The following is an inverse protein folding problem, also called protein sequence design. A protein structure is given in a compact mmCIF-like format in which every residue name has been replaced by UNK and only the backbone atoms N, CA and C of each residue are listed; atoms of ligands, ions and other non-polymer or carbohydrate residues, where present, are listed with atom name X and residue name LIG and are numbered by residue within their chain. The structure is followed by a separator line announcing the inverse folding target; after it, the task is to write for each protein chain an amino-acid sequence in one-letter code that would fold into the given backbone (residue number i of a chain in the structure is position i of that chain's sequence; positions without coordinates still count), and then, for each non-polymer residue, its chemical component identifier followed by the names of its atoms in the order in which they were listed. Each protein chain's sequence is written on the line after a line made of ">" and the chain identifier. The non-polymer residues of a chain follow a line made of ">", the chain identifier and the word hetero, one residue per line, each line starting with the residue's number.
data_IF_917899821782
#
_entry.id   IF_917899821782
#
_cell.length_a   1.000
_cell.length_b   1.000
_cell.length_c   1.000
_cell.angle_alpha   90.00
_cell.angle_beta   90.00
_cell.angle_gamma   90.00
#
_symmetry.space_group_name_H-M   'P 1'
#
loop_
_entity.id
_entity.type
_entity.pdbx_description
1 polymer ?
#
# COMPACT_ATOMS: atom_id res chain seq x y z
N UNK A 1 -44.51 16.19 -7.35
CA UNK A 1 -43.98 16.58 -7.95
C UNK A 1 -43.82 15.62 -8.84
N UNK A 2 -43.22 15.18 -10.11
CA UNK A 2 -43.53 14.07 -10.94
C UNK A 2 -42.18 13.29 -10.61
N UNK A 3 -42.48 11.72 -10.33
CA UNK A 3 -41.47 11.11 -10.09
C UNK A 3 -40.67 10.86 -11.40
N UNK A 4 -40.66 10.87 -12.34
CA UNK A 4 -40.34 11.00 -13.74
C UNK A 4 -38.65 12.20 -13.62
N UNK A 5 -38.90 13.19 -13.01
CA UNK A 5 -38.28 14.41 -12.50
C UNK A 5 -37.35 13.81 -11.48
N UNK A 6 -37.94 13.84 -10.76
CA UNK A 6 -37.03 13.70 -8.76
C UNK A 6 -36.01 12.78 -9.72
N UNK A 7 -36.35 10.87 -10.33
CA UNK A 7 -35.92 9.94 -10.63
C UNK A 7 -34.39 10.45 -10.92
N UNK A 8 -35.02 11.42 -12.50
CA UNK A 8 -33.54 11.86 -13.17
C UNK A 8 -32.49 12.70 -12.36
N UNK A 9 -33.04 13.63 -11.53
CA UNK A 9 -31.86 14.43 -10.49
C UNK A 9 -31.38 13.23 -9.11
N UNK A 10 -32.06 12.67 -8.94
CA UNK A 10 -31.71 11.51 -8.06
C UNK A 10 -30.55 10.47 -8.66
N UNK A 11 -30.51 10.40 -9.78
CA UNK A 11 -29.83 9.58 -10.46
C UNK A 11 -28.27 10.58 -10.88
N UNK A 12 -28.78 11.94 -11.34
CA UNK A 12 -27.83 12.90 -11.26
C UNK A 12 -26.41 12.34 -9.87
N UNK A 13 -27.19 12.66 -9.03
CA UNK A 13 -26.69 13.21 -7.58
C UNK A 13 -25.61 11.38 -7.09
N UNK A 14 -26.44 10.15 -7.10
CA UNK A 14 -25.90 9.45 -7.36
C UNK A 14 -24.86 8.89 -7.77
N UNK A 15 -24.89 9.21 -9.11
CA UNK A 15 -23.78 9.17 -10.56
C UNK A 15 -22.53 10.34 -9.60
N UNK A 16 -22.97 11.21 -9.89
CA UNK A 16 -21.46 12.30 -8.76
C UNK A 16 -21.02 11.86 -7.89
N UNK A 17 -21.97 11.60 -6.68
CA UNK A 17 -21.57 10.82 -6.02
C UNK A 17 -20.24 9.20 -5.85
N UNK A 18 -20.89 8.67 -6.29
CA UNK A 18 -20.22 7.00 -7.20
C UNK A 18 -19.19 7.38 -7.68
N UNK A 19 -19.30 8.36 -8.66
CA UNK A 19 -17.78 8.50 -9.34
C UNK A 19 -17.14 9.78 -8.74
N UNK A 20 -16.91 10.04 -7.53
CA UNK A 20 -16.73 11.02 -6.99
C UNK A 20 -16.05 10.21 -5.54
N UNK A 21 -16.27 8.97 -5.59
CA UNK A 21 -15.58 8.06 -3.96
C UNK A 21 -14.76 7.83 -5.24
N UNK A 22 -14.60 6.67 -6.32
CA UNK A 22 -13.95 6.36 -6.67
C UNK A 22 -12.47 6.93 -7.31
N UNK A 23 -13.05 8.38 -7.76
CA UNK A 23 -11.69 9.36 -8.23
C UNK A 23 -10.86 9.38 -6.37
N UNK A 24 -11.66 9.75 -5.94
CA UNK A 24 -10.71 9.69 -4.26
C UNK A 24 -10.12 8.80 -3.78
N UNK A 25 -11.00 7.20 -3.76
CA UNK A 25 -10.44 6.56 -3.73
C UNK A 25 -8.79 5.97 -4.26
N UNK A 26 -9.10 6.12 -6.02
CA UNK A 26 -8.28 6.02 -6.58
C UNK A 26 -6.34 6.70 -6.38
N UNK A 27 -7.15 8.34 -6.12
CA UNK A 27 -5.81 9.22 -5.72
C UNK A 27 -5.04 8.90 -4.59
N UNK A 28 -6.05 8.62 -3.86
CA UNK A 28 -5.29 7.65 -2.57
C UNK A 28 -4.31 6.93 -2.66
N UNK A 29 -4.42 6.01 -3.75
CA UNK A 29 -3.85 4.24 -3.55
C UNK A 29 -2.76 4.85 -4.45
N UNK A 30 -3.07 6.12 -5.72
CA UNK A 30 -2.08 6.17 -6.81
C UNK A 30 -1.04 6.81 -5.73
N UNK A 31 -0.80 7.73 -5.13
CA UNK A 31 -0.27 8.47 -3.96
C UNK A 31 0.71 6.97 -3.45
N UNK A 32 0.65 6.30 -2.71
CA UNK A 32 1.49 5.15 -2.21
C UNK A 32 1.29 4.06 -2.48
N UNK A 33 1.25 3.66 -4.01
CA UNK A 33 0.97 1.87 -4.10
C UNK A 33 1.43 1.14 -3.17
N UNK A 34 2.96 1.25 -3.21
CA UNK A 34 3.93 0.25 -1.88
C UNK A 34 2.58 -0.10 -0.79
N UNK A 35 2.08 0.44 0.18
CA UNK A 35 1.29 0.59 0.83
C UNK A 35 -0.13 0.13 0.74
N UNK A 36 -0.51 0.46 -0.63
CA UNK A 36 -1.76 -1.08 -0.84
C UNK A 36 -1.48 -1.76 -1.81
N UNK A 37 -0.21 -1.96 -1.54
CA UNK A 37 0.46 -3.52 -2.13
C UNK A 37 0.24 -4.10 -1.17
N UNK A 38 1.06 -3.83 0.07
CA UNK A 38 1.02 -4.29 1.17
C UNK A 38 -0.40 -4.48 2.15
N UNK A 39 -1.32 -4.06 1.64
CA UNK A 39 -2.60 -3.97 2.51
C UNK A 39 -3.10 -6.06 1.23
N UNK A 40 -3.00 -5.36 -0.14
CA UNK A 40 -3.06 -6.79 -0.95
C UNK A 40 -2.71 -7.89 -0.24
N UNK A 41 -1.63 -7.94 0.01
CA UNK A 41 -0.41 -8.93 0.18
C UNK A 41 -1.29 -9.78 1.78
N UNK A 42 -1.49 -8.61 2.34
CA UNK A 42 -1.92 -8.80 4.05
C UNK A 42 -3.67 -10.07 3.47
N UNK A 43 -3.80 -10.15 2.49
CA UNK A 43 -5.19 -11.01 2.39
C UNK A 43 -5.00 -12.37 1.87
N UNK A 44 -3.51 -12.64 1.81
CA UNK A 44 -2.63 -14.28 1.40
C UNK A 44 -3.68 -14.86 0.26
N UNK A 45 -4.35 -14.39 -0.35
CA UNK A 45 -5.82 -14.95 -1.20
C UNK A 45 -5.00 -15.03 -2.74
N UNK A 46 -3.97 -14.15 -3.04
CA UNK A 46 -3.83 -14.08 -4.13
C UNK A 46 -1.86 -14.36 -4.33
N UNK A 47 -1.42 -14.98 -5.98
CA UNK A 47 0.00 -15.20 -5.80
C UNK A 47 0.35 -13.55 -5.82
N UNK A 48 1.77 -13.37 -5.78
CA UNK A 48 2.63 -12.33 -5.94
C UNK A 48 2.51 -11.63 -7.04
N UNK A 49 2.03 -12.12 -8.67
CA UNK A 49 1.51 -11.65 -10.08
C UNK A 49 0.67 -11.14 -9.79
N UNK A 50 -0.41 -11.44 -9.14
CA UNK A 50 -1.84 -10.94 -9.18
C UNK A 50 -1.91 -10.25 -8.12
N UNK A 51 -1.16 -10.11 -7.15
CA UNK A 51 -1.52 -9.13 -6.06
C UNK A 51 -0.60 -7.29 -6.62
N UNK A 52 0.54 -8.08 -7.57
CA UNK A 52 1.34 -6.99 -8.39
C UNK A 52 0.22 -6.15 -9.40
N UNK A 53 -0.42 -6.97 -10.27
CA UNK A 53 -1.53 -6.57 -11.10
C UNK A 53 -2.60 -6.00 -10.45
N UNK A 54 -3.36 -6.36 -9.20
CA UNK A 54 -4.52 -5.41 -8.76
C UNK A 54 -3.71 -4.15 -8.11
N UNK A 55 -2.68 -4.34 -7.39
CA UNK A 55 -2.47 -3.20 -6.70
C UNK A 55 -2.32 -2.08 -7.39
N UNK A 56 -1.58 -2.08 -8.65
CA UNK A 56 -0.86 -1.15 -9.20
C UNK A 56 -1.99 -1.19 -10.57
N UNK A 57 -2.84 -2.00 -10.94
CA UNK A 57 -3.79 -1.71 -12.14
C UNK A 57 -5.10 -1.47 -11.90
N UNK A 58 -6.15 -1.87 -9.90
CA UNK A 58 -7.10 -1.36 -9.81
C UNK A 58 -7.25 0.16 -9.61
N UNK A 59 -6.28 0.75 -8.97
CA UNK A 59 -5.98 2.96 -8.79
C UNK A 59 -6.49 3.05 -10.38
N UNK A 60 -6.14 2.72 -10.96
CA UNK A 60 -6.36 2.77 -12.21
C UNK A 60 -7.77 2.86 -12.82
N UNK A 61 -7.99 1.53 -13.04
CA UNK A 61 -9.35 1.30 -13.25
C UNK A 61 -10.68 1.97 -12.23
N UNK A 62 -10.60 2.40 -10.91
CA UNK A 62 -11.13 3.10 -10.05
C UNK A 62 -11.13 4.44 -10.95
N UNK A 63 -10.23 5.15 -10.97
CA UNK A 63 -10.18 6.60 -12.18
C UNK A 63 -11.00 6.71 -12.98
N UNK A 64 -10.46 5.92 -13.47
CA UNK A 64 -11.53 5.36 -15.39
C UNK A 64 -13.04 5.35 -14.93
N UNK A 65 -13.50 4.13 -14.31
CA UNK A 65 -14.86 4.40 -14.06
C UNK A 65 -15.53 5.37 -12.72
N UNK A 66 -14.62 6.25 -12.45
CA UNK A 66 -15.05 6.85 -11.85
C UNK A 66 -15.05 8.61 -12.24
N UNK A 67 -14.41 8.99 -13.61
CA UNK A 67 -14.57 10.13 -14.38
C UNK A 67 -15.19 9.38 -15.14
N UNK A 68 -15.70 8.70 -15.59
CA UNK A 68 -16.79 8.35 -16.77
C UNK A 68 -18.15 7.85 -16.30
N UNK A 69 -18.25 7.82 -14.86
CA UNK A 69 -19.56 8.05 -14.11
C UNK A 69 -19.98 9.28 -14.09
N UNK A 70 -18.70 10.50 -13.39
CA UNK A 70 -18.79 11.92 -13.34
C UNK A 70 -19.52 12.67 -14.94
N UNK A 71 -18.74 12.33 -15.99
CA UNK A 71 -19.36 12.70 -16.82
C UNK A 71 -20.41 11.82 -17.81
N UNK A 72 -20.99 10.82 -17.49
CA UNK A 72 -21.97 9.87 -18.01
C UNK A 72 -22.16 9.15 -18.96
N UNK A 73 -20.68 8.68 -19.51
CA UNK A 73 -20.49 7.88 -20.53
C UNK A 73 -20.60 6.16 -20.27
N UNK A 74 -21.62 5.70 -20.26
CA UNK A 74 -21.78 4.25 -20.65
C UNK A 74 -22.06 4.16 -18.96
N UNK A 75 -22.60 4.76 -18.35
CA UNK A 75 -23.35 4.93 -17.13
C UNK A 75 -23.67 3.21 -16.56
N UNK A 76 -24.21 2.67 -17.30
CA UNK A 76 -24.54 1.46 -16.80
C UNK A 76 -23.67 0.30 -16.74
N UNK A 77 -22.75 0.36 -17.71
CA UNK A 77 -21.85 -0.38 -17.51
C UNK A 77 -20.67 -0.28 -16.82
N UNK A 78 -20.27 1.35 -16.20
CA UNK A 78 -19.93 1.69 -14.67
C UNK A 78 -20.37 1.87 -13.78
N UNK A 79 -21.36 1.93 -13.63
CA UNK A 79 -22.42 1.07 -12.18
C UNK A 79 -22.21 -0.44 -12.15
N UNK A 80 -21.94 -1.02 -13.37
CA UNK A 80 -21.75 -2.71 -13.18
C UNK A 80 -20.82 -2.67 -12.54
N UNK A 81 -20.14 -2.16 -12.85
CA UNK A 81 -18.30 -2.41 -13.02
C UNK A 81 -18.03 -2.37 -11.35
N UNK A 82 -18.81 -1.06 -10.93
CA UNK A 82 -18.66 -0.72 -9.40
C UNK A 82 -19.61 -1.37 -8.91
N UNK A 83 -20.59 -1.90 -8.98
CA UNK A 83 -21.59 -3.16 -8.20
C UNK A 83 -20.14 -4.15 -7.72
N UNK A 84 -19.87 -4.67 -8.83
CA UNK A 84 -18.87 -5.94 -9.08
C UNK A 84 -17.83 -5.56 -7.64
N UNK A 85 -17.42 -4.70 -8.30
CA UNK A 85 -16.15 -3.94 -7.22
C UNK A 85 -16.49 -3.83 -5.46
N UNK A 86 -17.17 -3.73 -5.70
CA UNK A 86 -18.37 -2.93 -3.96
C UNK A 86 -18.42 -4.57 -3.56
N UNK A 87 -19.02 -5.27 -4.46
CA UNK A 87 -19.53 -6.87 -3.97
C UNK A 87 -17.94 -7.34 -3.51
N UNK A 88 -17.25 -7.47 -4.31
CA UNK A 88 -15.80 -7.77 -3.65
C UNK A 88 -14.98 -7.70 -2.40
N UNK A 89 -15.03 -6.08 -2.41
CA UNK A 89 -14.23 -5.67 -1.59
C UNK A 89 -15.54 -6.01 -0.17
N UNK A 90 -16.44 -6.21 -0.22
CA UNK A 90 -17.49 -6.15 0.95
C UNK A 90 -17.38 -8.08 1.27
N UNK A 91 -16.89 -8.37 0.34
CA UNK A 91 -16.38 -10.27 0.76
C UNK A 91 -14.96 -9.62 1.35
N UNK A 92 -14.15 -9.33 0.75
CA UNK A 92 -13.05 -8.97 1.61
C UNK A 92 -12.34 -8.47 2.60
N UNK A 93 -13.63 -7.43 3.23
CA UNK A 93 -13.76 -7.03 4.67
C UNK A 93 -14.02 -8.00 5.91
N UNK A 94 -15.65 -8.93 5.13
CA UNK A 94 -16.02 -10.18 6.03
C UNK A 94 -14.83 -10.93 5.85
N UNK A 95 -13.80 -11.42 5.34
CA UNK A 95 -13.02 -12.40 4.99
C UNK A 95 -11.86 -12.18 6.09
N UNK A 96 -11.57 -10.55 6.24
CA UNK A 96 -10.65 -9.90 6.88
C UNK A 96 -11.44 -9.95 8.79
N UNK A 97 -12.37 -9.65 8.77
CA UNK A 97 -13.11 -9.67 10.02
C UNK A 97 -12.94 -10.75 10.55
N UNK A 98 -13.63 -11.89 9.59
CA UNK A 98 -13.96 -13.37 10.30
C UNK A 98 -12.74 -14.09 10.90
N UNK A 99 -11.23 -13.30 10.32
CA UNK A 99 -10.07 -13.57 10.67
C UNK A 99 -9.36 -13.11 11.91
N UNK A 100 -10.23 -12.19 12.52
CA UNK A 100 -9.56 -11.32 13.57
C UNK A 100 -8.76 -10.53 12.92
N UNK A 101 -8.33 -10.20 12.10
CA UNK A 101 -7.13 -9.32 11.25
C UNK A 101 -7.81 -7.94 11.79
N UNK A 102 -7.00 -7.59 12.80
CA UNK A 102 -7.49 -5.78 12.74
C UNK A 102 -6.43 -5.32 11.90
N UNK A 103 -6.91 -4.79 10.83
CA UNK A 103 -6.58 -3.60 9.50
C UNK A 103 -7.97 -2.59 9.70
N UNK A 104 -7.39 -1.66 9.75
CA UNK A 104 -7.76 -0.64 9.09
C UNK A 104 -8.13 -0.56 7.30
N UNK A 105 -9.21 -1.21 7.59
CA UNK A 105 -9.48 -1.49 5.85
C UNK A 105 -10.32 -0.42 5.40
N UNK A 106 -10.41 0.71 5.48
CA UNK A 106 -11.14 1.73 4.89
C UNK A 106 -10.80 1.75 3.37
N UNK A 107 -11.81 2.14 2.62
CA UNK A 107 -11.94 2.04 1.30
C UNK A 107 -11.47 3.35 0.85
N UNK A 108 -10.55 4.23 1.98
CA UNK A 108 -9.74 5.42 1.66
C UNK A 108 -8.90 5.45 2.68
N UNK A 109 -8.06 4.52 2.12
CA UNK A 109 -6.30 4.21 2.45
C UNK A 109 -5.47 4.91 3.65
N UNK A 110 -6.56 5.25 5.00
CA UNK A 110 -5.90 5.52 6.33
C UNK A 110 -6.36 4.17 7.10
N UNK A 111 -4.85 3.86 6.54
CA UNK A 111 -3.97 2.57 8.08
C UNK A 111 -3.97 3.13 8.94
N UNK A 112 -4.26 3.48 9.84
CA UNK A 112 -3.79 3.59 11.51
C UNK A 112 -4.41 2.95 12.38
N UNK A 113 -4.09 2.54 13.99
CA UNK A 113 -4.83 2.38 14.84
C UNK A 113 -5.75 2.92 15.58
N UNK A 114 -7.01 3.17 15.48
CA UNK A 114 -8.17 3.64 16.14
C UNK A 114 -8.92 2.54 17.05
N UNK A 115 -8.84 2.81 18.29
CA UNK A 115 -9.74 2.22 19.22
C UNK A 115 -11.23 1.88 18.74
N UNK A 116 -11.99 2.69 17.68
CA UNK A 116 -13.02 2.27 17.56
C UNK A 116 -13.38 1.51 16.11
N UNK A 117 -13.67 0.28 16.16
CA UNK A 117 -13.65 -1.10 15.02
C UNK A 117 -14.46 -0.67 14.63
N UNK A 118 -14.53 0.51 13.17
CA UNK A 118 -15.93 0.67 12.68
C UNK A 118 -16.35 -0.03 11.68
N UNK A 119 -15.74 -1.28 11.64
CA UNK A 119 -16.24 -2.41 10.38
C UNK A 119 -17.80 -1.97 9.69
N UNK A 120 -18.77 -1.81 10.62
CA UNK A 120 -20.23 -1.34 10.85
C UNK A 120 -20.57 -0.37 9.96
N UNK A 121 -19.45 0.80 9.98
CA UNK A 121 -19.86 2.02 9.13
C UNK A 121 -19.43 2.08 8.19
N UNK A 122 -17.91 0.77 7.54
CA UNK A 122 -17.71 0.63 6.27
C UNK A 122 -18.33 0.11 5.61
N UNK A 123 -18.97 -1.65 5.85
CA UNK A 123 -20.36 -1.72 5.38
C UNK A 123 -21.37 -1.00 5.42
N UNK A 124 -21.85 -0.48 6.04
CA UNK A 124 -23.08 0.47 5.56
C UNK A 124 -22.69 1.35 4.32
N UNK A 125 -21.47 2.28 4.06
CA UNK A 125 -20.97 2.78 3.30
C UNK A 125 -20.97 2.04 2.47
N UNK A 126 -20.90 1.04 2.14
CA UNK A 126 -20.36 0.06 1.09
C UNK A 126 -22.19 -0.55 0.37
N UNK A 127 -22.58 -0.49 1.35
CA UNK A 127 -23.81 -1.35 0.67
C UNK A 127 -24.88 0.08 0.13
N UNK A 128 -24.80 1.14 0.90
CA UNK A 128 -25.13 2.44 0.12
C UNK A 128 -24.92 2.86 -1.05
N UNK A 129 -23.60 2.64 -1.76
CA UNK A 129 -22.71 2.76 -2.62
C UNK A 129 -23.06 1.88 -3.87
N UNK A 130 -23.28 0.36 -3.00
CA UNK A 130 -23.63 -1.04 -4.21
C UNK A 130 -25.10 -0.22 -4.50
N UNK A 131 -26.10 -0.42 -3.42
CA UNK A 131 -27.77 0.61 -3.66
C UNK A 131 -27.66 1.38 -5.03
N UNK A 132 -26.95 2.22 -4.50
CA UNK A 132 -26.51 3.66 -5.80
C UNK A 132 -26.01 3.04 -7.13
N UNK A 133 -25.59 2.21 -7.05
CA UNK A 133 -24.51 1.46 -8.64
C UNK A 133 -26.05 0.51 -9.01
N UNK A 134 -26.79 -0.11 -8.14
CA UNK A 134 -28.09 -0.71 -8.42
C UNK A 134 -28.79 -0.02 -9.36
N UNK A 135 -29.47 0.89 -8.17
CA UNK A 135 -30.15 2.44 -8.83
C UNK A 135 -29.78 2.82 -10.79
N UNK A 136 -28.27 2.93 -10.62
CA UNK A 136 -28.00 3.37 -11.99
C UNK A 136 -28.31 2.83 -12.52
N UNK A 137 -28.08 1.12 -12.24
CA UNK A 137 -27.99 0.27 -13.40
C UNK A 137 -29.38 -0.15 -13.86
N UNK A 138 -30.66 0.05 -13.14
CA UNK A 138 -32.13 -0.02 -13.04
C UNK A 138 -32.10 0.95 -14.01
N UNK A 139 -31.58 2.24 -13.87
CA UNK A 139 -31.89 3.78 -14.22
C UNK A 139 -30.96 4.48 -14.97
N UNK A 140 -29.64 3.80 -16.05
CA UNK A 140 -29.23 4.98 -16.40
C UNK A 140 -29.38 5.95 -16.92
N UNK A 141 -30.77 6.79 -17.75
CA UNK A 141 -30.47 8.00 -18.11
C UNK A 141 -30.70 8.88 -17.40
N UNK A 142 -30.00 9.47 -16.52
CA UNK A 142 -29.39 10.73 -15.75
C UNK A 142 -29.04 11.92 -16.43
N UNK A 143 -29.56 13.31 -15.48
CA UNK A 143 -29.42 14.58 -16.43
C UNK A 143 -27.89 14.89 -16.24
N UNK A 144 -27.82 15.53 -17.57
CA UNK A 144 -26.07 16.13 -18.10
C UNK A 144 -25.05 14.71 -18.04
N UNK A 145 -25.90 13.99 -18.84
CA UNK A 145 -24.67 12.67 -19.22
C UNK A 145 -24.49 13.05 -20.64
N UNK A 146 -23.35 12.34 -21.19
CA UNK A 146 -23.03 12.32 -22.10
C UNK A 146 -23.86 10.87 -23.20
N UNK A 147 -24.65 9.71 -22.10
CA UNK A 147 -25.55 8.92 -22.38
C UNK A 147 -26.94 9.62 -22.99
N UNK A 148 -27.01 10.95 -22.39
CA UNK A 148 -28.39 11.08 -22.55
C UNK A 148 -28.53 12.34 -23.60
N UNK A 149 -27.06 12.74 -23.68
CA UNK A 149 -26.73 13.57 -25.24
C UNK A 149 -26.99 13.00 -26.61
N UNK A 150 -26.33 11.28 -26.36
CA UNK A 150 -26.27 10.68 -27.73
C UNK A 150 -27.50 9.13 -27.75
N UNK A 151 -28.39 9.33 -27.03
CA UNK A 151 -29.53 8.87 -26.91
C UNK A 151 -30.82 10.08 -27.50
N UNK A 152 -30.44 10.82 -27.46
CA UNK A 152 -31.38 12.20 -27.87
C UNK A 152 -32.05 11.85 -29.00
N UNK A 153 -30.86 11.63 -30.02
CA UNK A 153 -31.27 11.10 -31.82
C UNK A 153 -32.23 10.05 -31.89
N UNK A 154 -32.10 9.23 -31.32
CA UNK A 154 -32.77 8.05 -31.32
C UNK A 154 -34.09 7.57 -31.22
N UNK A 155 -34.93 8.85 -30.60
CA UNK A 155 -36.09 8.99 -30.31
C UNK A 155 -37.18 9.19 -31.42
N UNK A 156 -37.83 7.74 -32.29
CA UNK A 156 -38.69 7.76 -33.26
C UNK A 156 -40.11 8.36 -32.81
N UNK A 157 -40.23 9.23 -33.20
CA UNK A 157 -41.84 9.86 -32.39
C UNK A 157 -42.92 9.39 -32.98
N UNK A 158 -43.69 9.00 -32.19
CA UNK A 158 -45.09 8.65 -32.42
C UNK A 158 -45.93 9.20 -33.58
N UNK A 159 -46.63 8.29 -34.35
CA UNK A 159 -47.25 8.86 -35.90
C UNK A 159 -48.32 9.14 -35.01
N UNK A 160 -48.97 10.25 -35.42
CA UNK A 160 -50.64 10.30 -35.29
C UNK A 160 -51.83 9.30 -34.79
N UNK A 161 -52.42 9.13 -33.80
CA UNK A 161 -53.57 8.33 -34.08
C UNK A 161 -54.34 7.79 -34.93
N UNK A 162 -54.82 8.65 -36.45
CA UNK A 162 -55.18 8.40 -37.16
C UNK A 162 -53.96 6.90 -38.10
N UNK A 163 -52.77 7.54 -38.14
CA UNK A 163 -51.81 6.80 -38.69
C UNK A 163 -52.02 5.03 -38.02
N UNK A 164 -51.82 5.28 -36.88
CA UNK A 164 -51.68 4.14 -36.38
C UNK A 164 -52.59 3.00 -36.31
N UNK A 165 -54.12 3.52 -36.91
CA UNK A 165 -55.18 2.91 -37.28
C UNK A 165 -55.25 2.01 -38.25
N UNK A 166 -54.41 2.00 -39.17
CA UNK A 166 -54.22 0.96 -40.61
C UNK A 166 -53.10 0.06 -40.48
N UNK A 167 -53.26 -1.37 -40.28
CA UNK A 167 -52.02 -2.08 -40.48
C UNK A 167 -50.62 -1.65 -41.12
N UNK A 168 -50.79 -0.65 -42.24
CA UNK A 168 -49.52 -0.13 -43.15
C UNK A 168 -48.99 0.56 -42.02
N UNK A 169 -49.74 1.81 -41.74
CA UNK A 169 -48.80 2.60 -40.48
C UNK A 169 -48.19 1.98 -39.59
N UNK A 170 -48.75 0.95 -38.62
CA UNK A 170 -48.17 0.27 -37.85
C UNK A 170 -46.65 -0.33 -38.01
N UNK A 171 -46.96 -1.15 -38.88
CA UNK A 171 -45.56 -1.62 -39.79
C UNK A 171 -45.25 -1.04 -40.50
N UNK A 172 -45.12 0.01 -40.58
CA UNK A 172 -44.00 1.29 -41.25
C UNK A 172 -43.66 1.48 -39.89
N UNK A 173 -44.03 2.26 -38.47
CA UNK A 173 -43.23 2.36 -37.34
C UNK A 173 -42.49 1.22 -36.93
N UNK A 174 -43.34 0.20 -36.73
CA UNK A 174 -42.38 -0.99 -36.02
C UNK A 174 -41.36 -0.90 -36.86
N UNK A 175 -41.21 -1.08 -37.88
CA UNK A 175 -39.49 -1.26 -39.01
C UNK A 175 -39.09 0.19 -38.71
N UNK A 176 -39.37 1.10 -38.38
CA UNK A 176 -38.67 2.90 -38.33
C UNK A 176 -37.82 2.54 -36.77
N UNK A 177 -39.08 2.01 -35.65
CA UNK A 177 -38.20 1.67 -34.67
C UNK A 177 -37.32 0.48 -34.22
N UNK A 178 -37.21 -0.72 -35.03
CA UNK A 178 -36.67 -1.54 -35.37
C UNK A 178 -35.32 -1.19 -35.73
N UNK A 179 -34.94 -0.38 -37.11
CA UNK A 179 -34.33 0.30 -37.38
C UNK A 179 -32.98 1.15 -36.25
N UNK A 180 -34.00 2.34 -36.27
CA UNK A 180 -33.46 3.06 -35.25
C UNK A 180 -32.72 2.02 -33.59
N UNK A 181 -33.59 0.77 -32.96
CA UNK A 181 -33.23 0.30 -32.32
C UNK A 181 -31.88 -0.46 -32.40
N UNK A 182 -31.41 -0.97 -33.93
CA UNK A 182 -30.88 -1.71 -34.49
C UNK A 182 -29.31 -0.83 -34.44
N UNK A 183 -29.21 0.61 -34.86
CA UNK A 183 -28.38 1.49 -35.13
C UNK A 183 -27.93 2.35 -33.93
N UNK A 184 -29.19 2.25 -32.65
CA UNK A 184 -28.56 2.22 -31.24
C UNK A 184 -27.75 1.11 -30.53
N UNK A 185 -28.08 -0.37 -31.05
CA UNK A 185 -27.51 -0.91 -30.33
C UNK A 185 -26.17 -1.49 -31.02
N UNK A 186 -25.80 -0.75 -32.64
CA UNK A 186 -24.42 -1.22 -33.10
C UNK A 186 -23.49 0.15 -32.35
N UNK A 187 -24.32 1.42 -32.54
CA UNK A 187 -23.20 2.23 -31.96
C UNK A 187 -22.94 1.93 -30.42
N UNK A 188 -23.80 1.61 -29.67
CA UNK A 188 -23.49 1.56 -28.23
C UNK A 188 -22.33 0.48 -28.16
N UNK A 189 -22.69 -0.62 -28.88
CA UNK A 189 -21.35 -1.69 -29.27
C UNK A 189 -19.61 -1.11 -29.41
N UNK A 190 -19.92 -0.63 -30.48
CA UNK A 190 -18.55 -0.12 -30.66
C UNK A 190 -18.45 1.39 -30.05
N UNK A 191 -18.63 1.90 -29.28
CA UNK A 191 -18.53 3.03 -28.08
C UNK A 191 -18.26 2.29 -27.11
N UNK A 192 -19.13 0.98 -26.54
CA UNK A 192 -18.51 0.34 -25.31
C UNK A 192 -17.44 -0.45 -25.57
N UNK A 193 -16.84 -0.76 -26.93
CA UNK A 193 -15.44 -1.42 -27.77
C UNK A 193 -14.95 -0.67 -27.53
N UNK A 194 -14.87 0.59 -27.89
CA UNK A 194 -13.77 1.10 -27.87
C UNK A 194 -13.37 2.13 -26.83
N UNK A 195 -14.34 2.37 -25.75
CA UNK A 195 -13.97 2.58 -24.73
C UNK A 195 -12.91 1.20 -23.79
N UNK A 196 -13.56 -0.20 -23.81
CA UNK A 196 -13.14 -1.08 -23.26
C UNK A 196 -11.63 -1.36 -23.87
N UNK A 197 -11.12 -1.35 -25.04
CA UNK A 197 -9.72 -0.92 -25.47
C UNK A 197 -8.82 0.26 -24.90
N UNK A 198 -9.72 1.28 -25.03
CA UNK A 198 -9.05 2.85 -24.46
C UNK A 198 -8.81 2.52 -23.11
N UNK A 199 -9.79 1.98 -22.10
CA UNK A 199 -9.40 1.11 -20.63
C UNK A 199 -8.52 0.52 -20.61
N UNK A 200 -7.93 -0.62 -21.28
CA UNK A 200 -7.32 -1.96 -21.33
C UNK A 200 -5.96 -1.35 -21.22
N UNK A 201 -5.67 -0.45 -22.83
CA UNK A 201 -4.30 0.46 -22.60
C UNK A 201 -3.95 1.06 -21.59
N UNK A 202 -4.89 1.80 -21.16
CA UNK A 202 -4.66 3.04 -20.17
C UNK A 202 -4.29 2.17 -18.53
N UNK A 203 -5.22 0.98 -18.42
CA UNK A 203 -4.51 0.06 -17.57
C UNK A 203 -3.65 -0.57 -17.65
N UNK A 204 -2.89 -1.08 -18.49
CA UNK A 204 -1.39 -1.34 -19.26
C UNK A 204 -0.55 -0.50 -18.64
N UNK A 205 -0.57 0.97 -19.41
CA UNK A 205 0.21 1.79 -19.25
C UNK A 205 0.35 2.29 -17.64
N UNK A 206 -0.58 2.25 -17.07
CA UNK A 206 -1.15 2.42 -15.38
C UNK A 206 -0.17 1.71 -14.72
N UNK A 207 -0.26 0.57 -14.79
CA UNK A 207 0.20 -0.58 -14.19
C UNK A 207 1.81 -0.69 -15.00
N UNK A 208 2.57 -0.18 -16.02
CA UNK A 208 3.63 0.13 -16.55
C UNK A 208 4.57 0.74 -15.95
N UNK A 209 3.72 1.85 -15.73
CA UNK A 209 4.31 3.57 -14.73
C UNK A 209 4.24 3.13 -13.14
N UNK A 210 3.39 2.58 -12.31
CA UNK A 210 3.09 2.17 -11.58
C UNK A 210 4.15 1.13 -10.96
N UNK A 211 4.68 0.51 -11.89
CA UNK A 211 5.16 -0.92 -11.36
C UNK A 211 6.94 0.32 -11.81
N UNK A 212 7.17 0.67 -12.51
CA UNK A 212 8.42 1.52 -13.03
C UNK A 212 8.43 2.26 -11.58
N UNK A 213 7.38 3.12 -10.98
CA UNK A 213 7.43 3.98 -9.94
C UNK A 213 8.05 3.14 -8.69
N UNK A 214 7.79 2.03 -8.66
CA UNK A 214 7.66 0.98 -7.35
C UNK A 214 9.26 0.23 -7.33
N UNK A 215 9.81 0.44 -8.64
CA UNK A 215 11.22 0.22 -8.15
C UNK A 215 12.33 1.02 -7.36
N UNK A 216 13.02 -0.06 -6.46
CA UNK A 216 13.67 0.93 -5.56
C UNK A 216 14.63 0.99 -6.74
N UNK A 217 15.28 2.54 -6.49
CA UNK A 217 16.20 2.90 -6.96
C UNK A 217 17.14 3.56 -5.77
N UNK A 218 19.25 3.26 -6.35
CA UNK A 218 19.75 3.42 -5.16
C UNK A 218 20.56 2.39 -4.41
N UNK A 219 21.71 2.53 -3.84
CA UNK A 219 22.13 1.60 -3.01
C UNK A 219 21.59 0.37 -2.22
N UNK A 220 21.33 -0.75 -2.21
CA UNK A 220 21.02 -1.24 -1.03
C UNK A 220 21.48 -2.12 -0.54
N UNK A 221 22.76 -1.66 -0.25
CA UNK A 221 23.99 -1.75 0.75
C UNK A 221 24.38 -0.66 1.58
N UNK A 222 25.03 -0.94 2.67
CA UNK A 222 25.56 0.34 3.39
C UNK A 222 26.76 -0.83 4.43
N UNK A 223 27.74 0.19 4.61
CA UNK A 223 29.18 -0.48 5.37
C UNK A 223 29.01 -1.45 6.35
N UNK A 224 28.08 -1.40 7.12
CA UNK A 224 27.38 -2.08 8.48
C UNK A 224 26.37 -2.45 7.84
N UNK A 225 25.44 -3.04 6.75
CA UNK A 225 24.08 -2.85 6.46
C UNK A 225 24.11 -4.15 5.57
N UNK A 226 22.86 -4.83 4.85
CA UNK A 226 22.75 -5.34 3.71
C UNK A 226 21.37 -5.71 4.24
N UNK A 227 20.14 -6.05 3.09
CA UNK A 227 18.97 -6.61 2.66
C UNK A 227 18.99 -7.83 3.37
N UNK A 228 20.08 -8.67 3.30
CA UNK A 228 19.87 -10.15 4.08
C UNK A 228 20.04 -10.17 5.75
N UNK A 229 21.13 -9.28 6.58
CA UNK A 229 21.07 -9.50 7.61
C UNK A 229 21.02 -7.73 8.30
N UNK A 230 20.23 -6.98 7.29
CA UNK A 230 19.75 -5.50 8.53
C UNK A 230 21.51 -5.30 8.71
N UNK A 231 20.98 -4.08 9.61
CA UNK A 231 22.54 -3.52 10.41
C UNK A 231 22.96 -4.49 11.48
N UNK A 232 24.26 -5.05 11.35
CA UNK A 232 25.08 -5.90 12.02
C UNK A 232 25.99 -5.56 12.82
N UNK A 233 25.39 -5.81 14.50
CA UNK A 233 26.14 -5.06 15.47
C UNK A 233 26.26 -6.70 16.37
N UNK A 234 27.90 -6.47 17.15
CA UNK A 234 28.37 -7.32 17.95
C UNK A 234 29.80 -7.91 17.19
N UNK A 235 30.03 -8.85 18.16
CA UNK A 235 30.69 -9.91 17.77
C UNK A 235 30.82 -10.55 16.66
N UNK A 236 31.49 -11.23 15.34
CA UNK A 236 31.27 -11.57 14.44
C UNK A 236 31.26 -13.15 14.73
N UNK A 237 31.83 -13.90 15.73
CA UNK A 237 31.64 -15.22 16.06
C UNK A 237 30.85 -15.03 17.51
N UNK A 238 29.75 -14.60 17.72
CA UNK A 238 28.98 -14.69 19.01
C UNK A 238 28.00 -16.17 18.41
N UNK A 239 28.23 -16.66 20.06
CA UNK A 239 27.48 -18.48 19.45
C UNK A 239 26.11 -17.85 19.15
N UNK A 240 25.62 -17.09 19.62
CA UNK A 240 23.74 -16.69 18.91
C UNK A 240 23.80 -15.67 18.12
N UNK A 241 23.26 -15.42 16.74
CA UNK A 241 22.38 -14.81 16.24
C UNK A 241 21.11 -14.83 16.30
N UNK A 242 21.15 -13.43 16.35
CA UNK A 242 19.11 -12.42 17.07
C UNK A 242 18.77 -11.62 15.40
N UNK A 243 18.11 -11.91 14.85
CA UNK A 243 17.20 -11.10 13.98
C UNK A 243 15.90 -10.72 14.44
N UNK A 244 16.30 -9.03 14.27
CA UNK A 244 15.39 -7.96 15.16
C UNK A 244 14.51 -7.05 14.33
N UNK A 245 13.43 -7.63 13.89
CA UNK A 245 12.65 -6.51 12.64
C UNK A 245 11.58 -6.10 13.51
N UNK A 246 11.93 -4.27 12.84
CA UNK A 246 11.27 -3.57 13.98
C UNK A 246 11.45 -2.33 13.23
N UNK A 247 9.85 -1.08 13.30
CA UNK A 247 9.66 -0.17 12.80
C UNK A 247 9.74 1.24 13.60
N UNK A 248 10.50 2.02 13.67
CA UNK A 248 10.83 3.42 14.80
C UNK A 248 9.30 4.16 15.22
N UNK A 249 8.32 3.98 14.14
CA UNK A 249 7.01 4.75 14.42
C UNK A 249 6.53 3.46 15.71
N UNK A 250 6.68 1.94 15.51
CA UNK A 250 5.93 1.27 16.43
C UNK A 250 5.82 1.34 17.60
N UNK A 251 4.76 1.36 18.55
CA UNK A 251 4.64 1.68 20.03
C UNK A 251 4.95 0.33 20.19
N UNK A 252 4.54 -1.06 19.90
CA UNK A 252 4.80 -2.19 20.57
C UNK A 252 6.51 -2.35 20.62
N UNK A 253 7.12 -2.30 19.37
CA UNK A 253 8.54 -2.07 19.33
C UNK A 253 8.81 -1.12 20.66
N UNK A 254 8.55 -0.50 21.21
CA UNK A 254 9.43 0.95 21.70
C UNK A 254 9.22 0.61 23.12
N UNK A 255 8.00 -0.34 24.04
CA UNK A 255 7.68 -1.20 24.53
C UNK A 255 8.83 -2.78 25.07
N UNK A 256 8.83 -2.83 23.63
CA UNK A 256 9.69 -4.46 23.38
C UNK A 256 11.48 -3.86 23.99
N UNK A 257 11.74 -2.79 23.17
CA UNK A 257 12.85 -2.15 23.66
C UNK A 257 13.25 -1.34 25.30
N UNK A 258 11.89 -0.82 25.66
CA UNK A 258 12.37 -0.25 27.23
C UNK A 258 12.59 -1.63 28.15
N UNK A 259 12.09 -2.97 27.81
CA UNK A 259 12.12 -3.89 28.52
C UNK A 259 12.93 -4.65 28.42
N UNK A 260 13.57 -4.96 26.88
CA UNK A 260 14.72 -5.62 26.63
C UNK A 260 15.74 -5.13 26.38
N UNK A 261 15.69 -3.86 25.69
CA UNK A 261 16.88 -3.23 24.70
C UNK A 261 17.99 -3.21 25.41
N UNK A 262 18.19 -2.89 27.13
CA UNK A 262 18.93 -2.85 28.03
C UNK A 262 20.15 -4.35 27.73
N UNK A 263 18.76 -5.77 28.24
CA UNK A 263 19.81 -6.67 27.81
C UNK A 263 19.79 -7.09 26.79
N UNK A 264 19.64 -7.20 25.85
CA UNK A 264 20.30 -7.00 24.35
C UNK A 264 21.60 -6.42 23.98
N UNK A 265 21.40 -5.12 24.33
CA UNK A 265 22.81 -4.06 24.31
C UNK A 265 23.81 -5.22 25.15
N UNK A 266 23.78 -5.36 26.05
CA UNK A 266 24.60 -6.08 27.29
C UNK A 266 25.34 -7.53 26.50
N UNK A 267 24.13 -8.00 25.80
CA UNK A 267 24.51 -9.37 25.12
C UNK A 267 25.43 -9.45 23.93
N UNK A 268 24.72 -8.21 23.40
CA UNK A 268 26.02 -7.52 21.88
C UNK A 268 27.26 -7.37 22.29
N UNK A 269 27.24 -6.47 23.37
CA UNK A 269 28.61 -6.06 24.34
C UNK A 269 29.68 -6.87 24.87
N UNK A 270 29.16 -8.36 25.01
CA UNK A 270 30.11 -9.58 25.75
C UNK A 270 30.43 -10.19 25.01
N UNK A 271 30.10 -9.95 23.63
CA UNK A 271 29.79 -10.76 22.73
C UNK A 271 28.99 -12.11 22.56
N UNK A 272 27.80 -12.46 23.44
CA UNK A 272 26.90 -13.37 23.35
C UNK A 272 26.19 -13.35 21.93
N UNK A 273 26.04 -12.54 21.83
CA UNK A 273 24.99 -12.23 20.33
C UNK A 273 25.45 -11.12 19.29
N UNK A 274 25.35 -12.06 18.27
CA UNK A 274 25.57 -11.44 17.16
C UNK A 274 24.16 -10.97 16.29
N UNK A 275 23.88 -8.95 16.42
CA UNK A 275 22.27 -8.72 16.18
C UNK A 275 22.30 -8.18 14.74
N UNK A 276 21.31 -8.46 14.55
CA UNK A 276 21.36 -8.28 12.86
C UNK A 276 19.14 -7.38 12.68
N UNK A 277 19.71 -5.85 13.09
CA UNK A 277 18.64 -5.09 13.37
C UNK A 277 18.30 -4.80 11.71
N UNK A 278 16.68 -5.40 11.34
CA UNK A 278 15.98 -5.13 10.16
C UNK A 278 14.98 -3.60 10.28
N UNK A 279 15.68 -2.71 10.45
CA UNK A 279 14.83 -1.55 10.84
C UNK A 279 14.12 -1.18 9.14
N UNK A 280 12.61 -1.81 9.26
CA UNK A 280 11.35 -1.53 8.24
C UNK A 280 10.95 -0.02 8.60
N UNK A 281 10.51 -0.13 7.02
CA UNK A 281 9.53 1.11 6.80
C UNK A 281 8.18 0.79 6.84
N UNK A 282 7.23 0.24 7.72
CA UNK A 282 5.48 -0.55 7.69
C UNK A 282 4.70 0.67 7.83
N UNK A 283 4.75 1.54 8.76
CA UNK A 283 4.10 2.30 9.12
C UNK A 283 4.31 4.21 8.06
N UNK A 284 5.13 3.91 7.52
CA UNK A 284 5.20 5.14 6.61
C UNK A 284 3.73 5.49 5.82
N UNK A 285 2.93 4.49 5.76
CA UNK A 285 1.74 5.06 5.70
C UNK A 285 0.57 5.70 6.73
N UNK A 286 1.23 5.56 7.85
CA UNK A 286 0.51 5.87 9.37
C UNK A 286 1.23 6.79 10.03
N UNK A 287 2.00 8.26 9.15
CA UNK A 287 2.60 8.96 9.09
C UNK A 287 2.28 10.37 8.69
N UNK A 288 0.97 10.29 8.85
CA UNK A 288 0.55 11.94 8.00
C UNK A 288 1.17 12.23 6.98
N UNK A 289 1.83 11.21 6.08
CA UNK A 289 2.14 12.11 4.94
C UNK A 289 4.05 12.14 4.91
N UNK A 290 4.73 11.99 6.31
CA UNK A 290 5.91 12.70 6.46
C UNK A 290 6.78 11.11 6.24
N UNK A 291 6.77 10.22 6.53
CA UNK A 291 7.64 8.95 6.32
C UNK A 291 8.53 8.75 7.25
N UNK A 292 7.90 8.73 8.78
CA UNK A 292 8.86 8.41 10.23
C UNK A 292 9.51 7.12 10.10
N UNK A 293 8.73 6.13 9.29
CA UNK A 293 9.51 5.20 9.61
C UNK A 293 10.83 5.51 9.02
N UNK A 294 10.54 5.35 7.82
CA UNK A 294 11.63 4.95 6.48
C UNK A 294 13.08 6.07 6.93
N UNK A 295 12.31 7.24 7.22
CA UNK A 295 13.35 8.32 7.66
C UNK A 295 14.23 8.45 8.61
N UNK A 296 13.34 7.46 9.87
CA UNK A 296 14.39 7.35 11.07
C UNK A 296 15.35 5.81 10.58
N UNK A 297 14.94 5.37 9.86
CA UNK A 297 15.72 3.96 9.75
C UNK A 297 16.54 4.44 9.08
N UNK A 298 16.44 5.34 7.74
CA UNK A 298 17.92 6.04 7.62
C UNK A 298 18.66 6.45 8.28
N UNK A 299 18.27 7.56 9.34
CA UNK A 299 19.03 7.91 10.19
C UNK A 299 19.89 6.82 11.00
N UNK A 300 18.98 5.93 11.57
CA UNK A 300 19.70 4.59 12.07
C UNK A 300 21.10 4.37 11.06
N UNK A 301 20.70 4.04 10.18
CA UNK A 301 21.72 3.10 9.20
C UNK A 301 22.90 4.27 8.80
N UNK A 302 22.45 5.67 8.39
CA UNK A 302 23.47 6.69 9.00
C UNK A 302 24.53 6.31 9.70
N UNK A 303 23.98 6.60 11.24
CA UNK A 303 24.81 6.12 12.55
C UNK A 303 25.43 5.03 12.05
N UNK A 304 25.70 3.46 11.57
CA UNK A 304 25.77 2.72 11.19
C UNK A 304 27.31 2.76 10.37
N UNK A 305 27.19 3.95 9.45
CA UNK A 305 28.42 3.97 8.46
C UNK A 305 29.53 4.47 9.00
N UNK A 306 29.17 5.08 10.33
CA UNK A 306 30.44 5.04 11.11
C UNK A 306 31.13 4.27 11.98
N UNK A 307 30.10 3.60 12.74
CA UNK A 307 30.24 2.30 13.46
C UNK A 307 29.13 1.63 13.55
N UNK A 308 29.20 0.33 13.80
CA UNK A 308 27.59 -0.41 14.48
C UNK A 308 27.50 -0.16 15.63
N UNK A 309 28.53 0.52 17.02
CA UNK A 309 27.82 0.68 17.88
C UNK A 309 27.47 1.96 17.73
N UNK A 310 27.62 3.21 17.01
CA UNK A 310 27.11 4.23 16.51
C UNK A 310 25.36 3.92 16.11
N UNK A 311 25.69 3.17 15.75
CA UNK A 311 23.83 2.41 15.26
C UNK A 311 23.07 1.94 16.48
N UNK A 312 23.45 1.46 17.34
CA UNK A 312 23.26 1.07 18.39
C UNK A 312 23.28 1.75 19.58
N UNK A 313 23.63 3.20 19.43
CA UNK A 313 23.42 4.09 20.40
C UNK A 313 22.65 4.85 19.97
N UNK A 314 22.42 4.95 18.39
CA UNK A 314 21.35 5.72 17.78
C UNK A 314 20.20 5.18 17.97
N UNK A 315 20.13 4.21 17.62
CA UNK A 315 18.82 2.95 17.87
C UNK A 315 18.16 3.39 19.17
N UNK A 316 19.21 3.43 20.28
CA UNK A 316 18.75 3.87 21.90
C UNK A 316 17.79 4.89 21.69
N UNK A 317 18.84 6.07 20.94
CA UNK A 317 18.20 7.23 21.81
C UNK A 317 16.99 7.55 20.92
N UNK A 318 16.00 6.57 19.71
CA UNK A 318 15.10 6.77 18.81
C UNK A 318 13.87 6.20 19.55
N UNK A 319 13.95 5.32 20.52
CA UNK A 319 13.11 4.23 21.35
C UNK A 319 13.31 4.84 22.55
N UNK A 320 14.63 5.98 23.02
CA UNK A 320 14.03 6.69 24.38
C UNK A 320 13.60 7.79 24.52
N UNK A 321 13.76 7.97 26.07
CA UNK A 321 13.21 9.28 26.22
C UNK A 321 14.29 10.89 26.09
N UNK A 322 13.31 11.61 25.91
CA UNK A 322 14.11 13.07 26.19
C UNK A 322 14.51 13.32 27.42
N UNK A 323 15.02 14.67 27.76
CA UNK A 323 15.42 14.63 29.38
C UNK A 323 14.27 15.50 30.19
N UNK A 324 13.01 15.35 29.51
CA UNK A 324 11.67 15.73 30.23
C UNK A 324 10.84 14.29 30.47
N UNK A 325 11.32 13.72 30.17
CA UNK A 325 10.49 12.07 30.11
C UNK A 325 9.86 11.67 28.66
N UNK A 326 9.16 12.62 27.69
CA UNK A 326 8.34 12.11 26.84
C UNK A 326 9.24 11.24 25.70
N UNK A 327 8.68 10.02 25.04
CA UNK A 327 9.11 9.34 23.87
C UNK A 327 9.68 10.41 23.19
N UNK A 328 11.09 9.51 22.81
CA UNK A 328 11.99 10.25 21.24
C UNK A 328 10.97 9.47 20.08
N UNK A 329 10.29 8.69 20.19
CA UNK A 329 9.13 8.11 19.37
C UNK A 329 8.20 8.68 19.28
N UNK A 330 7.88 9.33 18.09
CA UNK A 330 6.68 10.03 17.50
C UNK A 330 4.90 8.92 18.02
N UNK A 331 3.79 9.25 18.72
CA UNK A 331 2.83 8.92 18.51
C UNK A 331 2.70 8.49 16.49
N UNK A 332 2.03 6.92 16.39
CA UNK A 332 1.41 6.54 15.12
C UNK A 332 0.21 7.69 14.76
N UNK A 333 0.41 7.61 13.71
CA UNK A 333 -1.06 9.06 13.07
C UNK A 333 -0.30 10.58 12.91
N UNK A 334 0.79 10.68 13.77
CA UNK A 334 1.42 11.92 13.78
C UNK A 334 2.35 12.58 12.57
N UNK A 335 2.35 13.74 12.93
CA UNK A 335 3.89 14.53 11.77
C UNK A 335 5.70 13.60 12.43
N UNK A 336 5.53 12.92 12.93
CA UNK A 336 6.77 12.08 13.48
C UNK A 336 7.76 12.91 13.86
N UNK A 337 9.04 12.85 13.55
CA UNK A 337 9.91 13.36 13.54
C UNK A 337 10.87 14.65 12.34
N UNK A 338 11.36 15.98 12.66
CA UNK A 338 11.71 16.29 11.68
C UNK A 338 13.02 16.01 11.25
N UNK A 339 13.75 15.92 10.06
CA UNK A 339 15.23 16.18 10.01
C UNK A 339 16.23 16.71 10.99
N UNK A 340 16.16 17.89 11.67
CA UNK A 340 16.55 18.51 12.16
C UNK A 340 16.36 17.75 13.74
N UNK A 341 15.63 17.45 14.22
CA UNK A 341 15.01 16.38 15.29
C UNK A 341 16.03 14.91 15.69
N UNK A 342 16.44 14.29 14.10
CA UNK A 342 16.74 13.04 13.72
C UNK A 342 18.40 13.58 13.70
N UNK A 343 18.89 14.49 13.68
CA UNK A 343 20.25 14.94 13.20
C UNK A 343 20.81 15.22 14.92
N UNK A 344 19.89 15.59 15.71
CA UNK A 344 19.75 16.05 17.23
C UNK A 344 20.60 14.64 18.17
N UNK A 345 19.13 13.70 17.23
CA UNK A 345 19.76 12.58 18.43
C UNK A 345 20.64 12.13 17.90
N UNK A 346 20.94 11.99 15.93
CA UNK A 346 22.83 11.76 15.95
C UNK A 346 23.63 12.35 16.90
N UNK A 347 23.62 13.19 17.65
CA UNK A 347 24.41 13.87 18.39
C UNK A 347 24.05 13.59 19.47
N UNK A 348 23.16 13.25 20.18
CA UNK A 348 22.67 12.63 21.47
C UNK A 348 23.19 10.89 21.26
N UNK A 349 23.38 10.49 20.19
CA UNK A 349 24.12 9.30 20.32
C UNK A 349 25.08 9.10 20.03
N UNK A 350 26.66 10.42 19.91
CA UNK A 350 27.48 10.64 20.25
C UNK A 350 28.39 10.90 18.50
N UNK A 351 27.03 11.38 17.19
CA UNK A 351 27.75 11.93 16.40
C UNK A 351 28.13 13.08 16.87
N UNK A 352 29.45 13.11 16.84
CA UNK A 352 30.13 14.28 17.35
C UNK A 352 31.41 14.26 16.30
N UNK A 353 31.90 16.03 16.40
CA UNK A 353 33.53 16.42 15.61
C UNK A 353 33.21 15.90 13.82
N UNK A 354 34.45 15.49 13.66
CA UNK A 354 34.53 15.31 12.55
C UNK A 354 33.49 14.21 11.44
N UNK A 355 32.34 13.61 12.19
CA UNK A 355 31.22 12.69 11.64
C UNK A 355 30.47 13.72 11.35
N UNK A 356 29.75 14.66 12.02
CA UNK A 356 28.33 15.60 12.41
C UNK A 356 28.48 15.82 10.58
N UNK A 357 28.95 16.35 10.01
CA UNK A 357 28.97 16.66 8.26
C UNK A 357 28.35 15.43 7.64
N UNK A 358 28.88 14.17 7.55
CA UNK A 358 28.72 13.40 7.00
C UNK A 358 27.03 12.41 7.42
N UNK A 359 27.40 12.72 8.61
CA UNK A 359 25.85 12.36 9.01
C UNK A 359 24.73 13.01 8.85
N UNK A 360 24.97 14.27 8.87
CA UNK A 360 23.90 15.33 8.57
C UNK A 360 23.59 15.13 7.24
N UNK A 361 24.70 14.99 5.93
CA UNK A 361 24.33 15.08 4.50
C UNK A 361 23.81 13.73 4.08
N UNK A 362 23.69 12.30 5.45
CA UNK A 362 23.60 11.17 4.53
C UNK A 362 21.91 11.13 4.86
N UNK A 363 22.09 11.78 6.53
CA UNK A 363 20.08 11.92 6.77
C UNK A 363 19.14 12.93 5.87
N UNK A 364 19.91 14.17 5.88
CA UNK A 364 18.77 14.83 4.95
C UNK A 364 18.86 14.48 3.32
N UNK A 365 19.69 13.77 2.28
CA UNK A 365 19.87 13.05 1.53
C UNK A 365 19.02 12.11 1.11
N UNK A 366 18.41 11.56 2.50
CA UNK A 366 17.86 9.83 2.78
C UNK A 366 18.89 8.69 1.73
N UNK A 367 20.55 8.71 2.01
CA UNK A 367 20.90 8.07 1.58
C UNK A 367 20.74 6.25 1.35
N UNK A 368 20.27 6.03 2.47
CA UNK A 368 19.60 4.81 2.59
C UNK A 368 18.52 4.54 2.65
N UNK A 369 17.52 5.18 2.18
CA UNK A 369 16.08 4.91 1.53
C UNK A 369 15.54 3.78 0.66
N UNK A 370 16.64 3.60 -0.54
CA UNK A 370 16.99 1.98 -1.18
C UNK A 370 17.03 0.96 -0.14
N UNK A 371 17.83 0.73 0.20
CA UNK A 371 18.70 -0.10 1.78
C UNK A 371 16.72 -0.21 2.58
N UNK A 372 16.25 1.04 3.24
CA UNK A 372 15.58 0.72 3.81
C UNK A 372 14.22 0.06 3.10
N UNK A 373 13.93 0.25 2.55
CA UNK A 373 12.83 -0.22 0.73
C UNK A 373 13.33 -1.59 1.10
N UNK A 374 14.24 -1.98 0.55
CA UNK A 374 15.04 -3.28 0.49
C UNK A 374 14.31 -4.61 1.63
N UNK A 375 15.02 -4.02 2.68
CA UNK A 375 14.57 -4.48 3.78
C UNK A 375 13.38 -4.94 3.99
N UNK A 376 12.71 -4.03 4.25
CA UNK A 376 11.05 -3.89 4.34
C UNK A 376 10.58 -5.36 3.23
N UNK A 377 10.80 -5.11 2.37
CA UNK A 377 10.49 -5.81 0.91
C UNK A 377 11.04 -7.23 1.46
N UNK A 378 11.90 -7.62 1.63
CA UNK A 378 12.89 -8.78 2.22
C UNK A 378 11.82 -9.64 2.94
N UNK A 379 11.57 -8.51 4.44
CA UNK A 379 11.29 -9.18 5.20
C UNK A 379 9.52 -9.88 5.24
N UNK A 380 8.63 -8.55 4.25
CA UNK A 380 7.43 -9.14 3.68
C UNK A 380 7.20 -10.31 3.14
N UNK A 381 8.38 -10.58 2.36
CA UNK A 381 8.93 -12.13 1.43
C UNK A 381 8.95 -13.22 2.67
N UNK A 382 10.10 -12.80 3.49
CA UNK A 382 10.18 -13.96 4.50
C UNK A 382 9.31 -13.78 5.23
N UNK A 383 8.09 -13.50 5.63
CA UNK A 383 6.57 -13.34 5.87
C UNK A 383 6.45 -12.63 7.63
N UNK A 384 7.31 -11.77 7.68
CA UNK A 384 7.02 -10.89 9.06
C UNK A 384 6.45 -9.82 8.82
N UNK A 385 4.69 -9.83 9.01
CA UNK A 385 3.86 -9.38 8.77
C UNK A 385 3.89 -7.96 10.05
N UNK A 386 4.57 -8.16 10.66
CA UNK A 386 4.57 -7.09 11.65
C UNK A 386 5.92 -7.42 12.84
N UNK A 387 6.03 -6.22 13.82
CA UNK A 387 6.53 -5.41 14.29
C UNK A 387 6.00 -5.43 15.98
N UNK A 388 7.21 -5.69 16.78
CA UNK A 388 8.75 -6.34 16.63
C UNK A 388 8.35 -7.84 16.77
N UNK A 389 9.14 -8.13 15.55
CA UNK A 389 9.67 -9.70 15.17
C UNK A 389 10.78 -9.76 15.33
N UNK A 390 11.35 -11.36 16.55
CA UNK A 390 12.84 -11.63 16.85
C UNK A 390 13.02 -13.15 16.85
N UNK A 391 14.03 -13.10 15.95
CA UNK A 391 14.35 -14.40 15.33
C UNK A 391 15.19 -14.90 16.28
N UNK A 392 16.11 -15.90 17.01
CA UNK A 392 17.39 -16.68 17.67
C UNK A 392 17.58 -17.70 16.78
N UNK A 393 18.82 -17.68 16.08
CA UNK A 393 19.57 -18.84 15.36
C UNK A 393 18.66 -19.12 14.53
N UNK A 394 17.61 -18.41 13.60
CA UNK A 394 16.22 -18.31 12.98
C UNK A 394 14.96 -18.91 13.11
N UNK A 395 14.76 -19.03 14.40
CA UNK A 395 13.58 -19.59 15.10
C UNK A 395 12.99 -18.20 15.72
N UNK A 396 11.91 -18.30 15.37
CA UNK A 396 10.52 -17.14 16.25
C UNK A 396 10.75 -17.76 16.94
N UNK A 397 11.08 -16.24 18.43
CA UNK A 397 10.33 -16.49 19.35
C UNK A 397 9.06 -15.51 19.63
N UNK A 398 7.86 -16.58 20.19
CA UNK A 398 6.96 -16.00 20.37
C UNK A 398 6.72 -14.99 21.19
N UNK A 399 5.66 -14.24 21.08
CA UNK A 399 5.29 -13.20 21.75
C UNK A 399 6.89 -12.84 22.50
N UNK A 400 7.49 -12.17 22.08
CA UNK A 400 8.81 -10.86 22.39
C UNK A 400 8.76 -10.21 23.26
N UNK A 401 9.57 -10.34 24.99
CA UNK A 401 9.53 -9.98 25.73
C UNK A 401 11.35 -10.09 26.59
N UNK A 402 11.51 -9.19 27.36
CA UNK A 402 12.54 -9.30 28.05
C UNK A 402 12.80 -10.85 28.44
N UNK A 403 12.07 -11.97 29.21
CA UNK A 403 11.96 -13.36 29.41
C UNK A 403 11.85 -14.02 28.13
N UNK A 404 11.47 -13.64 27.56
CA UNK A 404 11.46 -14.66 26.30
C UNK A 404 12.40 -15.26 25.52
N UNK A 405 12.88 -13.62 24.83
CA UNK A 405 14.47 -13.73 24.58
C UNK A 405 15.21 -14.13 25.03
N UNK A 406 15.19 -14.05 26.73
CA UNK A 406 16.90 -14.12 27.27
C UNK A 406 16.89 -15.62 27.38
N UNK A 407 15.61 -16.39 27.48
CA UNK A 407 15.68 -17.62 27.35
C UNK A 407 15.66 -18.70 26.30
N UNK A 408 15.24 -17.67 24.99
CA UNK A 408 15.85 -17.77 24.13
C UNK A 408 17.70 -18.08 23.33
N UNK A 409 18.30 -16.97 23.72
CA UNK A 409 19.44 -16.69 23.94
C UNK A 409 19.88 -18.00 24.70
N UNK A 410 19.35 -18.22 25.61
CA UNK A 410 20.07 -19.06 26.45
C UNK A 410 20.47 -20.80 26.26
N UNK A 411 18.70 -21.45 25.27
CA UNK A 411 18.92 -21.84 25.06
C UNK A 411 19.67 -22.62 24.06
N UNK A 412 19.86 -21.06 22.90
CA UNK A 412 20.69 -20.98 21.47
C UNK A 412 21.81 -21.21 22.17
N UNK A 413 22.92 -20.68 23.28
CA UNK A 413 23.98 -20.94 23.36
C UNK A 413 24.56 -22.21 24.10
N UNK A 414 23.42 -22.60 24.78
CA UNK A 414 23.69 -24.18 25.38
C UNK A 414 23.22 -25.24 24.10
N UNK A 415 23.21 -24.75 22.70
CA UNK A 415 22.87 -25.79 21.27
C UNK A 415 24.25 -25.18 20.50
N UNK A 416 25.37 -26.51 20.88
CA UNK A 416 26.50 -26.67 19.86
C UNK A 416 26.14 -26.88 18.48
N UNK A 417 25.59 -25.97 17.80
CA UNK A 417 24.67 -26.36 16.07
C UNK A 417 25.25 -25.07 15.17
N UNK A 418 26.13 -25.02 14.43
CA UNK A 418 26.51 -24.89 12.95
C UNK A 418 24.91 -23.42 12.25
N UNK A 419 25.50 -22.37 12.83
CA UNK A 419 24.92 -21.39 12.18
C UNK A 419 24.83 -22.05 10.56
N UNK A 420 23.17 -22.16 10.07
CA UNK A 420 23.07 -22.36 8.40
C UNK A 420 23.64 -21.41 7.56
N UNK A 421 24.88 -22.04 6.95
CA UNK A 421 25.74 -21.23 6.04
C UNK A 421 24.39 -20.83 4.82
N UNK A 422 24.77 -19.19 5.07
CA UNK A 422 23.85 -18.60 4.04
C UNK A 422 24.24 -19.44 2.93
N UNK A 423 23.01 -19.63 2.15
CA UNK A 423 23.14 -20.35 0.89
C UNK A 423 24.11 -19.24 -0.02
N UNK A 424 25.12 -19.47 -0.65
CA UNK A 424 25.54 -18.26 -1.72
C UNK A 424 24.52 -18.10 -2.97
N UNK A 425 24.27 -16.38 -2.93
CA UNK A 425 23.53 -15.72 -3.85
C UNK A 425 24.44 -16.38 -5.39
N UNK A 426 23.74 -16.89 -6.16
CA UNK A 426 24.29 -16.61 -7.81
C UNK A 426 25.23 -15.41 -8.31
N UNK A 427 26.38 -15.32 -8.23
CA UNK A 427 27.60 -14.07 -8.86
C UNK A 427 26.71 -13.55 -10.19
N UNK A 428 26.60 -12.40 -9.80
CA UNK A 428 25.83 -11.85 -11.39
C UNK A 428 26.56 -12.48 -12.49
N UNK A 429 26.34 -12.55 -13.69
CA UNK A 429 26.79 -13.12 -15.00
C UNK A 429 27.71 -11.57 -15.07
N UNK A 430 28.74 -11.52 -15.78
CA UNK A 430 29.44 -10.47 -16.25
C UNK A 430 28.68 -9.93 -17.55
N UNK A 431 28.38 -8.51 -17.71
CA UNK A 431 27.63 -8.21 -18.62
C UNK A 431 28.68 -8.31 -19.71
N UNK A 432 27.68 -8.70 -21.05
CA UNK A 432 28.53 -9.38 -22.36
C UNK A 432 28.86 -7.35 -22.51
N UNK A 433 29.81 -7.38 -23.16
CA UNK A 433 31.03 -6.45 -23.94
C UNK A 433 29.79 -6.17 -25.04
N UNK A 434 29.14 -4.85 -25.30
CA UNK A 434 29.22 -4.49 -26.55
C UNK A 434 29.37 -4.10 -27.25
N UNK A 435 30.19 -4.90 -28.34
CA UNK A 435 31.46 -4.77 -29.55
C UNK A 435 30.28 -3.30 -29.94
N UNK A 436 31.44 -1.84 -30.17
CA UNK A 436 31.81 -1.59 -31.52
C UNK A 436 32.31 -2.37 -32.87
N UNK A 437 30.78 -2.02 -33.69
CA UNK A 437 31.07 -2.17 -35.32
C UNK A 437 31.09 -1.04 -35.15
N UNK A 438 32.64 -0.35 -36.11
CA UNK A 438 32.88 0.20 -36.73
C UNK A 438 32.25 0.25 -38.32
N UNK A 439 31.52 0.76 -39.34
CA UNK A 439 32.04 0.56 -40.22
C UNK A 439 30.48 1.58 -41.14
#
# INVERSE_FOLDING_TARGET
>A
MNWTSTRAWLGTAIRLVLGGVWIWASIEKLHDPRTFLRAVRAYDATPDWLSKAIAYGLPIVELIVGVLLVIGLLTRVMASISAVLYIVFLIGLIQAAARGIKLQCGCFGGGGESDSTSYLLDSFRDILLLAGAAFLIIYPLTRWSLDLYFTRHDQVLRPSAKRMRTEEGRRKYEVQVAHAKREARIRNTWLSAGVAVVMVLVVAIGISVQAGRAKITGDITAPNATVASGVTVGAPKAPVVMDIYEDFQCPICNQFEQSAGEMITSDINSGKVLAHYHVMSFLDGSSNGNRYSSRAANAAICASDITPQMFLSMHNVLYGKDKNGNNNQPAEGTNGRTDSELIAFGTQAGVTGSYTSAFTTCVTSEMHKALVQALTDRANKDGVNGTPTIKVNGKLVSNPSKDTVAAAIDAASKGKTNAPALTPVPSPAPAAASASAGS
#
